data_IF_369669511611
#
_entry.id   IF_369669511611
#
_cell.length_a   1.000
_cell.length_b   1.000
_cell.length_c   1.000
_cell.angle_alpha   90.00
_cell.angle_beta   90.00
_cell.angle_gamma   90.00
#
_symmetry.space_group_name_H-M   'P 1'
#
loop_
_entity.id
_entity.type
_entity.pdbx_description
1 polymer ?
#
# COMPACT_ATOMS: atom_id res chain seq x y z
N UNK A 1 -9.65 -7.94 17.45
CA UNK A 1 -9.17 -9.02 17.52
C UNK A 1 -9.24 -9.68 16.13
N UNK A 2 -8.31 -9.80 14.82
CA UNK A 2 -8.78 -10.44 13.53
C UNK A 2 -9.45 -11.07 13.90
N UNK A 3 -10.83 -11.30 12.84
CA UNK A 3 -11.94 -12.24 12.98
C UNK A 3 -11.35 -13.27 11.95
N UNK A 4 -10.24 -13.44 11.05
CA UNK A 4 -9.80 -14.07 10.00
C UNK A 4 -8.53 -14.48 10.39
N UNK A 5 -8.21 -15.31 10.71
CA UNK A 5 -6.34 -16.35 10.97
C UNK A 5 -5.82 -15.62 9.53
N UNK A 6 -4.35 -15.23 10.01
CA UNK A 6 -3.17 -14.84 8.72
C UNK A 6 -3.83 -16.02 7.14
N UNK A 7 -3.14 -17.26 7.88
CA UNK A 7 -3.44 -18.01 7.00
C UNK A 7 -4.66 -18.17 5.93
N UNK A 8 -5.64 -18.53 6.50
CA UNK A 8 -7.12 -17.58 5.40
C UNK A 8 -6.90 -16.60 4.57
N UNK A 9 -5.97 -15.42 5.27
CA UNK A 9 -6.44 -14.56 4.08
C UNK A 9 -5.78 -14.75 3.49
N UNK A 10 -4.47 -15.20 3.50
CA UNK A 10 -2.91 -15.57 2.60
C UNK A 10 -4.09 -16.39 1.40
N UNK A 11 -4.83 -17.40 1.70
CA UNK A 11 -5.46 -18.09 1.14
C UNK A 11 -6.12 -17.56 0.28
N UNK A 12 -6.89 -16.42 0.54
CA UNK A 12 -8.34 -16.06 0.12
C UNK A 12 -7.18 -14.49 -1.13
N UNK A 13 -6.38 -14.57 -0.66
CA UNK A 13 -5.36 -13.13 -1.39
C UNK A 13 -4.88 -13.82 -3.06
N UNK A 14 -4.70 -15.59 -2.78
CA UNK A 14 -4.04 -17.05 -3.98
C UNK A 14 -5.38 -16.73 -4.89
N UNK A 15 -6.55 -16.12 -4.85
CA UNK A 15 -7.63 -16.00 -5.72
C UNK A 15 -7.81 -15.31 -6.09
N UNK A 16 -6.74 -13.69 -6.17
CA UNK A 16 -7.13 -12.77 -6.71
C UNK A 16 -6.45 -13.25 -8.25
N UNK A 17 -7.35 -12.30 -8.97
CA UNK A 17 -7.05 -12.31 -10.35
C UNK A 17 -5.86 -11.15 -10.61
N UNK A 18 -4.88 -11.32 -11.47
CA UNK A 18 -3.85 -10.25 -11.53
C UNK A 18 -3.71 -9.98 -12.83
N UNK A 19 -2.60 -9.47 -13.23
CA UNK A 19 -2.49 -8.84 -14.66
C UNK A 19 -1.88 -9.82 -15.59
N UNK A 20 -2.63 -9.64 -16.54
CA UNK A 20 -2.38 -10.40 -17.47
C UNK A 20 -1.49 -10.43 -18.65
N UNK A 21 -1.17 -9.18 -19.11
CA UNK A 21 -0.34 -8.08 -19.51
C UNK A 21 0.62 -7.02 -18.86
N UNK A 22 1.34 -7.73 -18.19
CA UNK A 22 1.73 -6.17 -16.94
C UNK A 22 2.62 -5.01 -17.66
N UNK A 23 2.31 -3.78 -17.67
CA UNK A 23 3.19 -2.76 -17.70
C UNK A 23 4.21 -2.26 -17.41
N UNK A 24 5.41 -3.04 -17.99
CA UNK A 24 6.69 -2.67 -17.29
C UNK A 24 7.21 -1.19 -16.53
N UNK A 25 6.53 -0.17 -18.09
CA UNK A 25 7.25 1.22 -17.49
C UNK A 25 6.18 1.54 -16.08
N UNK A 26 5.13 0.99 -15.61
CA UNK A 26 4.13 1.08 -14.23
C UNK A 26 4.71 0.35 -13.29
N UNK A 27 6.12 -0.34 -13.75
CA UNK A 27 6.06 -1.42 -12.16
C UNK A 27 5.09 -2.37 -11.83
N UNK A 28 4.09 -2.54 -12.75
CA UNK A 28 2.84 -3.53 -12.21
C UNK A 28 3.69 -4.96 -11.93
N UNK A 29 3.55 -4.95 -10.52
CA UNK A 29 3.81 -6.45 -9.58
C UNK A 29 2.74 -6.03 -8.81
N UNK A 30 1.99 -7.44 -9.05
CA UNK A 30 1.02 -7.85 -7.70
C UNK A 30 2.20 -8.06 -6.33
N UNK A 31 1.33 -7.68 -5.64
CA UNK A 31 1.84 -7.73 -3.98
C UNK A 31 1.69 -9.56 -3.70
N UNK A 32 2.80 -10.11 -3.46
CA UNK A 32 2.41 -11.80 -3.41
C UNK A 32 1.42 -11.96 -1.96
N UNK A 33 0.77 -13.06 -2.32
CA UNK A 33 -0.30 -13.17 -1.00
C UNK A 33 0.43 -12.94 0.64
N UNK A 34 1.47 -14.18 0.61
CA UNK A 34 2.15 -14.27 1.81
C UNK A 34 2.36 -12.58 2.07
N UNK A 35 2.91 -11.82 1.34
CA UNK A 35 3.33 -10.28 1.55
C UNK A 35 2.49 -9.70 2.01
N UNK A 36 0.99 -9.56 1.55
CA UNK A 36 -0.31 -8.70 1.77
C UNK A 36 -0.70 -9.42 2.80
N UNK A 37 -1.00 -10.47 3.01
CA UNK A 37 -1.05 -10.97 4.37
C UNK A 37 -0.35 -10.64 5.96
N UNK A 38 0.79 -10.97 5.42
CA UNK A 38 1.32 -10.71 6.38
C UNK A 38 1.27 -9.15 7.00
N UNK A 39 1.54 -8.40 5.92
CA UNK A 39 1.49 -6.94 6.03
C UNK A 39 -0.16 -5.77 6.52
N UNK A 40 -1.30 -6.90 6.27
CA UNK A 40 -2.51 -6.42 6.98
C UNK A 40 -2.75 -6.70 8.01
N UNK A 41 -2.12 -8.17 8.63
CA UNK A 41 -2.23 -8.62 9.76
C UNK A 41 -1.46 -7.92 10.87
N UNK A 42 -0.52 -7.65 10.45
CA UNK A 42 0.53 -6.62 11.09
C UNK A 42 0.00 -5.33 11.63
N UNK A 43 -0.62 -5.02 10.61
CA UNK A 43 -1.76 -3.94 11.06
C UNK A 43 -2.71 -3.64 11.70
N UNK A 44 -3.39 -4.90 11.57
CA UNK A 44 -4.36 -4.86 12.77
C UNK A 44 -4.00 -5.46 14.01
N UNK A 45 -2.96 -6.56 14.23
CA UNK A 45 -2.91 -7.21 15.58
C UNK A 45 -2.19 -6.33 15.80
N UNK A 46 -0.97 -5.71 15.82
CA UNK A 46 -0.11 -5.41 16.50
C UNK A 46 -0.59 -3.45 16.77
N UNK A 47 -1.49 -3.22 16.07
CA UNK A 47 -1.49 -1.21 15.45
C UNK A 47 -3.09 -1.09 15.85
N UNK A 48 -4.29 -1.98 15.30
CA UNK A 48 -5.42 -1.90 15.34
C UNK A 48 -5.92 -0.61 14.21
N UNK A 49 -4.94 -0.52 12.79
CA UNK A 49 -5.02 0.61 11.95
C UNK A 49 -6.02 0.17 11.10
N UNK A 50 -6.73 -1.33 10.96
CA UNK A 50 -7.47 -1.73 9.77
C UNK A 50 -9.16 -1.93 9.87
N UNK A 51 -9.13 -2.89 11.03
CA UNK A 51 -10.88 -2.68 11.46
C UNK A 51 -11.72 -1.08 11.51
N UNK A 52 -12.54 -1.48 11.26
CA UNK A 52 -13.41 0.26 10.73
C UNK A 52 -13.01 1.19 10.55
N UNK A 53 -11.33 1.20 9.51
CA UNK A 53 -10.94 2.68 9.78
C UNK A 53 -11.55 2.76 8.16
N UNK A 54 -11.34 4.00 7.52
CA UNK A 54 -11.05 4.70 6.25
C UNK A 54 -9.61 4.41 5.77
N UNK A 55 -9.51 3.19 4.86
CA UNK A 55 -8.30 3.48 4.35
C UNK A 55 -8.15 3.38 2.50
N UNK A 56 -6.96 3.91 2.59
CA UNK A 56 -6.63 4.65 1.04
C UNK A 56 -5.51 3.54 0.38
N UNK A 57 -5.58 2.96 -0.62
CA UNK A 57 -4.77 2.12 -1.19
C UNK A 57 -3.90 2.47 -2.57
N UNK A 58 -2.82 3.22 -2.33
CA UNK A 58 -1.84 4.04 -3.41
C UNK A 58 -1.40 2.84 -4.35
N UNK A 59 -1.72 3.10 -6.00
CA UNK A 59 -0.90 2.20 -6.35
C UNK A 59 -1.31 0.55 -6.46
N UNK A 60 -2.90 0.52 -5.96
CA UNK A 60 -3.66 -0.27 -5.93
C UNK A 60 -3.71 -1.60 -6.67
N UNK A 61 -3.66 -1.86 -8.14
CA UNK A 61 -3.13 -2.76 -8.72
C UNK A 61 -4.29 -3.70 -9.20
N UNK A 62 -4.79 -4.34 -9.05
CA UNK A 62 -5.68 -6.00 -8.91
C UNK A 62 -6.21 -5.73 -7.97
N UNK A 63 -5.88 -5.02 -7.01
CA UNK A 63 -6.52 -4.92 -5.25
C UNK A 63 -6.06 -5.93 -4.34
N UNK A 64 -4.59 -6.60 -4.15
CA UNK A 64 -4.38 -7.25 -3.19
C UNK A 64 -4.51 -7.10 -1.89
N UNK A 65 -3.67 -5.53 -1.48
CA UNK A 65 -3.88 -4.88 -0.39
C UNK A 65 -5.40 -4.13 -0.01
N UNK A 66 -6.15 -3.63 -0.90
CA UNK A 66 -7.53 -3.41 -0.77
C UNK A 66 -8.56 -4.57 -0.60
N UNK A 67 -8.49 -5.66 -1.09
CA UNK A 67 -9.45 -6.41 -0.38
C UNK A 67 -9.03 -7.29 0.53
N UNK A 68 -7.90 -7.40 0.50
CA UNK A 68 -7.53 -8.05 1.96
C UNK A 68 -7.93 -7.26 3.50
N UNK A 69 -7.72 -5.69 3.18
CA UNK A 69 -8.19 -4.93 4.12
C UNK A 69 -9.30 -5.31 4.79
N UNK A 70 -9.86 -4.97 3.09
CA UNK A 70 -12.10 -5.27 3.38
C UNK A 70 -12.04 -6.68 4.13
N UNK A 71 -11.78 -7.90 3.61
CA UNK A 71 -11.57 -8.96 4.39
C UNK A 71 -11.60 -9.09 5.71
N UNK A 72 -10.64 -7.78 6.10
CA UNK A 72 -10.02 -7.74 7.57
C UNK A 72 -11.06 -6.96 8.50
N UNK A 73 -12.24 -6.46 7.62
CA UNK A 73 -13.31 -5.33 8.56
C UNK A 73 -12.90 -4.00 8.61
N UNK A 74 -12.04 -3.63 7.45
CA UNK A 74 -11.61 -2.23 6.73
C UNK A 74 -13.55 -1.37 6.63
N UNK A 75 -13.20 -0.55 7.09
CA UNK A 75 -14.66 0.31 7.36
C UNK A 75 -15.21 0.57 5.30
N UNK A 76 -13.83 1.17 4.97
CA UNK A 76 -14.87 1.61 3.66
C UNK A 76 -12.62 1.49 3.27
N UNK A 77 -12.81 1.10 1.97
CA UNK A 77 -11.27 1.53 1.66
C UNK A 77 -11.28 1.79 -0.06
N UNK A 78 -10.73 2.61 -0.32
CA UNK A 78 -10.59 3.57 -1.45
C UNK A 78 -9.39 3.28 -2.49
N UNK A 79 -9.49 2.47 -3.33
CA UNK A 79 -7.78 2.12 -4.36
C UNK A 79 -7.51 2.86 -5.25
N UNK A 80 -6.51 3.70 -5.33
CA UNK A 80 -6.16 4.91 -6.56
C UNK A 80 -5.20 4.20 -7.50
N UNK A 81 -5.64 4.15 -9.02
CA UNK A 81 -4.10 3.44 -9.80
C UNK A 81 -4.70 4.35 -11.08
N UNK A 82 -3.41 4.70 -11.52
CA UNK A 82 -3.13 4.86 -12.78
C UNK A 82 -3.60 4.10 -14.23
N UNK A 83 -3.55 2.93 -13.98
CA UNK A 83 -4.06 1.73 -15.04
C UNK A 83 -4.98 1.49 -15.05
N UNK A 84 -6.28 1.95 -16.30
CA UNK A 84 -7.77 1.47 -16.03
C UNK A 84 -8.04 -0.16 -16.45
N UNK A 85 -6.87 -0.59 -16.73
CA UNK A 85 -7.00 -1.97 -17.10
C UNK A 85 -6.39 -2.52 -15.78
N UNK A 86 -6.16 -2.40 -15.12
CA UNK A 86 -5.66 -2.80 -13.72
C UNK A 86 -7.29 -2.44 -12.70
N UNK A 87 -7.73 -1.26 -13.00
CA UNK A 87 -9.07 -1.19 -11.90
C UNK A 87 -10.19 -1.98 -12.86
N UNK A 88 -10.55 -2.44 -14.09
CA UNK A 88 -10.94 -3.53 -14.80
C UNK A 88 -11.09 -4.71 -14.05
N UNK A 89 -9.38 -5.29 -13.84
CA UNK A 89 -9.56 -6.99 -12.77
C UNK A 89 -9.85 -6.24 -11.32
N UNK A 90 -9.47 -5.55 -10.34
CA UNK A 90 -9.81 -4.92 -9.70
C UNK A 90 -11.24 -4.98 -9.35
N UNK A 91 -12.10 -4.09 -10.33
CA UNK A 91 -13.52 -4.40 -10.13
C UNK A 91 -14.22 -5.96 -10.17
N UNK A 92 -13.76 -6.76 -10.92
CA UNK A 92 -13.84 -8.15 -11.33
C UNK A 92 -13.68 -8.77 -10.00
N UNK A 93 -12.28 -8.44 -9.24
CA UNK A 93 -12.48 -9.32 -7.76
C UNK A 93 -13.16 -9.22 -6.91
N UNK A 94 -13.53 -7.43 -6.80
CA UNK A 94 -14.60 -6.98 -6.30
C UNK A 94 -15.57 -7.61 -5.99
N UNK A 95 -16.13 -8.09 -7.27
CA UNK A 95 -17.24 -9.00 -7.59
C UNK A 95 -17.29 -10.46 -7.33
N UNK A 96 -16.42 -10.76 -7.54
CA UNK A 96 -16.31 -12.31 -7.39
C UNK A 96 -16.36 -12.62 -5.50
N UNK A 97 -15.41 -11.88 -4.95
CA UNK A 97 -15.39 -11.93 -3.94
C UNK A 97 -16.73 -11.24 -2.81
N UNK A 98 -17.84 -10.48 -3.67
CA UNK A 98 -18.53 -9.82 -3.15
C UNK A 98 -18.33 -8.95 -2.06
N UNK A 99 -17.17 -8.46 -2.32
CA UNK A 99 -16.58 -7.04 -1.66
C UNK A 99 -17.57 -5.51 -1.96
N UNK A 100 -18.17 -5.06 -1.16
CA UNK A 100 -19.10 -3.87 -1.44
C UNK A 100 -18.43 -2.95 -0.86
N UNK A 101 -17.19 -3.02 0.15
CA UNK A 101 -16.88 -1.82 1.10
C UNK A 101 -15.65 -1.43 0.00
N UNK A 102 -15.25 -1.43 -0.80
CA UNK A 102 -14.23 -1.22 -1.61
C UNK A 102 -14.63 -0.30 -2.98
N UNK A 103 -14.00 0.99 -3.14
CA UNK A 103 -14.16 1.94 -4.60
C UNK A 103 -13.13 1.92 -5.08
N UNK A 104 -12.78 2.45 -6.86
CA UNK A 104 -11.27 2.32 -7.40
C UNK A 104 -11.57 4.14 -7.93
N UNK A 105 -10.79 4.49 -7.88
CA UNK A 105 -10.37 6.07 -8.39
C UNK A 105 -9.03 5.89 -9.12
N UNK A 106 -9.40 5.91 -10.88
CA UNK A 106 -8.33 6.26 -11.95
C UNK A 106 -8.02 7.60 -11.45
N UNK A 107 -6.51 7.58 -11.30
CA UNK A 107 -5.70 8.64 -11.15
C UNK A 107 -4.66 8.86 -11.50
N UNK A 108 -3.45 9.56 -11.81
CA UNK A 108 -2.21 9.73 -11.95
C UNK A 108 -1.91 10.75 -10.48
N UNK A 109 -1.64 9.97 -9.68
CA UNK A 109 -1.27 10.25 -7.98
C UNK A 109 0.35 11.71 -8.18
N UNK A 110 0.41 11.21 -9.47
CA UNK A 110 1.89 12.05 -9.59
C UNK A 110 1.51 13.44 -10.46
N UNK A 111 0.82 13.63 -10.93
CA UNK A 111 0.06 14.78 -11.12
C UNK A 111 0.30 16.12 -10.27
N UNK A 112 0.12 15.85 -9.37
CA UNK A 112 -0.89 16.32 -8.07
C UNK A 112 -1.86 16.61 -7.51
N UNK A 113 -2.45 16.43 -6.68
CA UNK A 113 -3.64 16.74 -6.20
C UNK A 113 -3.82 18.19 -6.01
N UNK A 114 -5.04 18.69 -6.56
CA UNK A 114 -5.40 20.27 -6.23
C UNK A 114 -4.78 20.21 -4.62
N UNK A 115 -3.83 20.70 -4.12
CA UNK A 115 -3.32 21.01 -2.60
C UNK A 115 -4.01 21.26 -1.81
N UNK A 116 -5.74 21.08 -2.28
CA UNK A 116 -6.42 21.38 -1.16
C UNK A 116 -7.27 20.04 -0.59
N UNK A 117 -7.81 19.42 -1.94
CA UNK A 117 -8.22 17.65 -1.92
C UNK A 117 -8.89 17.47 -0.67
N UNK A 118 -7.71 16.59 0.00
CA UNK A 118 -7.56 15.79 0.76
C UNK A 118 -6.30 15.72 1.90
N UNK A 119 -6.16 16.15 2.89
CA UNK A 119 -5.72 16.56 4.52
C UNK A 119 -6.41 15.65 5.13
N UNK A 120 -5.47 14.50 5.57
CA UNK A 120 -6.19 14.02 7.34
C UNK A 120 -7.17 13.10 6.51
N UNK A 121 -7.90 12.66 5.61
CA UNK A 121 -9.09 12.29 4.81
C UNK A 121 -8.79 10.31 5.65
N UNK A 122 -7.85 10.43 5.71
CA UNK A 122 -8.10 8.65 5.42
C UNK A 122 -7.52 8.32 7.01
N UNK A 123 -8.29 7.17 7.48
CA UNK A 123 -7.20 6.77 8.96
C UNK A 123 -5.90 6.19 8.15
N UNK A 124 -6.28 5.47 7.51
CA UNK A 124 -4.36 4.83 7.31
C UNK A 124 -4.65 4.72 5.78
N UNK A 125 -3.32 4.33 5.39
CA UNK A 125 -2.92 4.78 3.66
C UNK A 125 -1.67 3.12 3.88
N UNK A 126 -2.24 2.63 2.83
CA UNK A 126 -1.46 1.45 2.35
C UNK A 126 -0.93 1.84 1.42
N UNK A 127 0.17 1.07 0.74
CA UNK A 127 0.93 0.89 -0.67
C UNK A 127 1.96 -0.34 -0.46
N UNK A 128 2.03 -0.35 -1.65
CA UNK A 128 2.98 -1.44 -2.06
C UNK A 128 3.90 -0.46 -3.64
N UNK A 129 4.36 0.64 -3.57
CA UNK A 129 4.74 1.62 -4.57
C UNK A 129 5.62 1.17 -5.32
N UNK A 130 5.44 1.64 -7.13
CA UNK A 130 6.37 1.35 -7.85
C UNK A 130 7.76 1.53 -6.97
N UNK A 131 8.80 1.28 -7.36
CA UNK A 131 10.30 1.11 -6.81
C UNK A 131 11.03 2.05 -7.32
N UNK A 132 10.91 2.93 -8.50
CA UNK A 132 11.31 3.90 -9.17
C UNK A 132 12.41 3.21 -9.98
N UNK A 133 12.85 1.81 -10.53
CA UNK A 133 13.17 1.18 -10.98
C UNK A 133 13.08 2.01 -12.71
N UNK A 134 11.82 2.57 -13.44
CA UNK A 134 11.63 3.12 -14.42
C UNK A 134 11.37 4.56 -14.43
N UNK A 135 11.28 5.52 -12.83
CA UNK A 135 11.12 6.37 -12.68
C UNK A 135 11.65 6.84 -11.57
N UNK A 136 12.64 6.84 -11.71
CA UNK A 136 13.45 7.69 -10.04
C UNK A 136 12.67 8.52 -9.51
N UNK A 137 12.18 8.20 -7.99
CA UNK A 137 11.61 9.34 -7.16
C UNK A 137 10.37 8.50 -6.75
N UNK A 138 9.55 8.15 -8.07
CA UNK A 138 8.06 8.07 -7.72
C UNK A 138 7.67 7.13 -6.31
N UNK A 139 8.74 6.52 -5.90
CA UNK A 139 8.15 5.64 -4.77
C UNK A 139 8.06 6.92 -3.16
N UNK A 140 8.66 8.25 -4.05
CA UNK A 140 8.81 9.31 -2.72
C UNK A 140 7.74 9.95 -3.16
N UNK A 141 7.24 10.06 -4.40
CA UNK A 141 5.88 11.08 -4.54
C UNK A 141 4.71 10.39 -3.99
N UNK A 142 4.99 9.05 -4.03
CA UNK A 142 4.10 8.49 -3.69
C UNK A 142 3.55 8.64 -1.84
N UNK A 143 4.61 8.26 -1.40
CA UNK A 143 4.97 8.54 0.36
C UNK A 143 4.89 9.91 0.47
N UNK A 144 5.14 11.05 -0.25
CA UNK A 144 4.50 12.33 0.30
C UNK A 144 3.26 12.14 0.02
N UNK A 145 2.91 11.70 -0.98
CA UNK A 145 1.08 11.88 -0.76
C UNK A 145 0.66 10.65 0.61
N UNK A 146 0.70 9.90 0.30
CA UNK A 146 0.20 8.93 1.35
C UNK A 146 0.14 9.56 2.84
N UNK A 147 1.59 9.98 3.18
CA UNK A 147 1.52 10.96 4.31
C UNK A 147 0.57 12.57 4.84
N UNK A 148 0.18 12.83 3.92
CA UNK A 148 -0.98 14.22 3.51
C UNK A 148 -1.82 13.36 3.63
N UNK A 149 -2.32 12.32 2.72
CA UNK A 149 -3.79 11.50 3.26
C UNK A 149 -3.82 11.14 4.44
N UNK A 150 -2.92 10.57 5.29
CA UNK A 150 -3.41 9.63 6.26
C UNK A 150 -3.16 10.70 7.40
N UNK A 151 -4.52 10.03 8.71
CA UNK A 151 -4.62 10.96 9.75
C UNK A 151 -3.68 10.24 11.19
N UNK A 152 -3.78 8.84 10.93
CA UNK A 152 -3.11 7.89 11.55
C UNK A 152 -1.64 7.12 10.80
N UNK A 153 -1.69 6.64 10.23
CA UNK A 153 -0.63 5.54 10.03
C UNK A 153 -0.54 5.49 8.44
N UNK A 154 0.64 5.38 7.76
CA UNK A 154 1.14 5.09 6.24
C UNK A 154 1.66 3.55 6.84
N UNK A 155 1.65 2.76 6.01
CA UNK A 155 2.05 1.52 5.92
C UNK A 155 2.96 1.41 4.19
N UNK A 156 3.90 0.96 4.15
CA UNK A 156 4.30 1.14 2.88
C UNK A 156 5.82 0.17 2.85
N UNK A 157 5.99 0.08 1.33
CA UNK A 157 7.28 -1.20 1.17
C UNK A 157 8.45 0.04 0.56
N UNK A 158 9.28 -0.14 0.77
CA UNK A 158 10.30 0.59 -0.10
C UNK A 158 11.80 0.02 0.03
N UNK A 159 12.57 -0.15 -1.21
CA UNK A 159 13.83 -0.87 -1.01
C UNK A 159 14.83 -0.53 0.26
N UNK A 160 15.41 -1.52 0.67
CA UNK A 160 16.01 -1.52 2.12
C UNK A 160 17.60 -0.67 1.49
N UNK A 161 18.14 -0.85 0.59
CA UNK A 161 18.73 -0.17 0.52
C UNK A 161 18.57 1.45 -0.06
N UNK A 162 17.47 2.01 0.37
CA UNK A 162 17.12 3.21 0.05
C UNK A 162 16.39 3.42 2.03
N UNK A 163 16.48 2.54 2.87
CA UNK A 163 15.98 3.46 3.99
C UNK A 163 16.54 4.86 4.54
N UNK A 164 17.38 4.54 4.97
CA UNK A 164 18.15 6.21 5.38
C UNK A 164 17.56 7.02 4.35
N UNK A 165 17.34 7.23 3.46
CA UNK A 165 16.86 8.21 2.70
C UNK A 165 15.24 8.24 3.06
N UNK A 166 14.64 7.37 2.94
CA UNK A 166 13.15 7.26 2.96
C UNK A 166 12.71 7.47 4.59
N UNK A 167 13.78 7.20 5.68
CA UNK A 167 13.06 7.82 7.03
C UNK A 167 13.52 9.11 6.88
N UNK A 168 14.66 9.78 6.67
CA UNK A 168 15.09 11.18 6.93
C UNK A 168 14.33 11.61 6.37
N UNK A 169 13.65 11.87 5.05
CA UNK A 169 12.27 12.27 4.25
C UNK A 169 11.52 12.75 4.88
N UNK A 170 10.62 11.57 5.01
CA UNK A 170 9.57 10.98 6.27
C UNK A 170 9.39 11.95 7.69
N UNK A 171 10.56 12.01 8.01
CA UNK A 171 10.91 12.97 9.24
C UNK A 171 10.79 14.04 9.03
N UNK A 172 11.10 14.79 7.93
CA UNK A 172 11.48 16.56 7.01
C UNK A 172 9.71 16.72 7.09
N UNK A 173 9.03 15.49 6.72
CA UNK A 173 7.73 15.83 5.86
C UNK A 173 6.78 15.68 7.23
N UNK A 174 7.65 15.36 8.40
CA UNK A 174 7.09 15.39 9.74
C UNK A 174 6.04 14.01 10.68
N UNK A 175 6.66 13.21 9.71
CA UNK A 175 6.78 11.80 9.90
C UNK A 175 7.32 10.78 10.73
N UNK A 176 7.16 10.03 11.43
CA UNK A 176 8.13 9.09 11.89
C UNK A 176 8.12 7.96 11.42
N UNK A 177 9.27 6.96 10.63
CA UNK A 177 9.36 5.79 10.41
C UNK A 177 9.67 4.38 11.25
N UNK A 178 9.24 3.46 11.40
CA UNK A 178 9.95 2.66 12.08
C UNK A 178 9.49 1.69 11.00
N UNK A 179 11.03 0.59 11.02
CA UNK A 179 10.90 -0.54 9.80
C UNK A 179 10.37 -1.80 10.52
N UNK A 180 9.24 -2.59 10.13
CA UNK A 180 8.63 -3.77 10.72
C UNK A 180 9.03 -4.54 10.48
N UNK A 181 9.24 -4.72 9.40
CA UNK A 181 10.31 -6.35 9.00
C UNK A 181 11.16 -5.61 7.80
N UNK A 182 12.21 -6.77 7.34
CA UNK A 182 12.71 -7.07 5.97
C UNK A 182 12.12 -8.09 5.41
N UNK A 183 12.09 -7.88 4.17
CA UNK A 183 11.34 -9.15 3.07
C UNK A 183 11.99 -9.19 2.20
N UNK A 184 11.82 -10.16 1.18
CA UNK A 184 12.41 -10.82 0.00
C UNK A 184 11.53 -11.14 -1.24
N UNK A 185 11.80 -10.32 -2.26
CA UNK A 185 10.63 -9.95 -3.27
C UNK A 185 11.31 -11.35 -4.51
N UNK A 186 11.13 -12.82 -4.74
CA UNK A 186 11.59 -13.06 -5.91
C UNK A 186 10.49 -12.16 -7.00
N UNK A 187 11.31 -11.39 -8.07
CA UNK A 187 10.30 -11.05 -9.30
C UNK A 187 10.16 -12.30 -10.40
N UNK A 188 8.85 -12.34 -10.68
CA UNK A 188 9.02 -13.96 -11.99
C UNK A 188 9.84 -13.34 -12.75
N UNK A 189 10.21 -14.06 -13.52
CA UNK A 189 11.25 -13.96 -15.08
C UNK A 189 10.50 -13.95 -16.30
N UNK A 190 8.91 -13.36 -16.31
CA UNK A 190 8.27 -12.96 -16.98
C UNK A 190 9.12 -11.37 -18.17
N UNK A 191 9.83 -10.50 -17.45
CA UNK A 191 10.93 -10.06 -17.89
C UNK A 191 11.82 -10.96 -19.19
N UNK A 192 11.67 -11.23 -20.27
CA UNK A 192 11.49 -11.93 -21.52
C UNK A 192 13.46 -11.05 -22.24
N UNK A 193 14.02 -10.43 -21.35
CA UNK A 193 15.31 -10.09 -21.54
C UNK A 193 16.61 -10.32 -21.23
N UNK A 194 16.51 -11.24 -19.78
CA UNK A 194 18.07 -11.26 -19.40
C UNK A 194 17.94 -12.35 -18.68
N UNK A 195 19.13 -13.61 -18.40
CA UNK A 195 19.39 -14.73 -18.92
C UNK A 195 19.67 -15.02 -17.37
N UNK A 196 19.06 -14.56 -16.20
CA UNK A 196 19.17 -14.45 -14.53
C UNK A 196 17.66 -15.00 -13.76
N UNK A 197 17.87 -16.08 -13.20
CA UNK A 197 16.70 -16.64 -12.57
C UNK A 197 15.47 -16.25 -11.91
N UNK A 198 15.84 -15.21 -11.30
CA UNK A 198 14.98 -14.36 -10.08
C UNK A 198 15.75 -13.16 -9.46
N UNK A 199 15.36 -12.01 -9.68
CA UNK A 199 16.18 -11.18 -8.85
C UNK A 199 15.31 -10.60 -7.71
N UNK A 200 16.17 -11.32 -6.40
CA UNK A 200 15.73 -10.96 -5.15
C UNK A 200 15.81 -9.17 -4.74
N UNK A 201 14.66 -8.76 -4.68
CA UNK A 201 14.86 -7.53 -4.01
C UNK A 201 14.28 -7.22 -2.35
N UNK A 202 15.27 -7.19 -1.81
CA UNK A 202 15.14 -6.85 -0.66
C UNK A 202 14.18 -5.08 -0.03
N UNK A 203 13.51 -5.71 0.29
CA UNK A 203 12.62 -4.20 0.78
C UNK A 203 12.19 -4.26 2.51
N UNK A 204 11.74 -2.94 2.98
CA UNK A 204 11.54 -2.98 4.44
C UNK A 204 9.73 -2.65 4.26
N UNK A 205 9.09 -3.37 5.11
CA UNK A 205 8.03 -2.73 5.48
C UNK A 205 8.13 -1.79 6.42
N UNK A 206 7.50 -0.71 6.37
CA UNK A 206 7.88 0.39 6.95
C UNK A 206 6.49 1.12 7.21
N UNK A 207 6.15 1.12 8.80
CA UNK A 207 5.10 1.80 9.23
C UNK A 207 5.61 3.59 9.47
N UNK A 208 4.89 4.71 8.75
CA UNK A 208 5.02 5.89 9.51
C UNK A 208 3.74 6.31 10.03
N UNK A 209 4.49 6.87 11.26
CA UNK A 209 3.07 7.55 11.66
C UNK A 209 3.60 8.88 12.48
N UNK A 210 2.22 10.12 12.92
CA UNK A 210 2.42 11.24 13.25
C UNK A 210 2.62 11.86 14.34
N UNK A 211 3.41 12.47 14.89
CA UNK A 211 3.20 12.74 16.10
C UNK A 211 2.03 13.25 16.82
N UNK A 212 2.02 12.94 18.15
CA UNK A 212 0.50 13.58 18.53
C UNK A 212 0.88 14.88 18.63
N UNK A 213 0.28 15.98 18.31
CA UNK A 213 0.39 17.10 19.02
C UNK A 213 -0.15 17.55 20.42
N UNK A 214 0.35 17.94 21.11
CA UNK A 214 0.59 18.37 22.75
C UNK A 214 -0.99 19.37 22.39
N UNK A 215 -2.00 18.80 22.80
CA UNK A 215 -3.67 19.08 22.71
C UNK A 215 -2.77 20.49 24.21
N UNK A 216 -3.20 21.37 23.81
CA UNK A 216 -3.27 22.82 24.57
C UNK A 216 -3.72 22.59 26.06
N UNK A 217 -3.29 22.18 26.81
CA UNK A 217 -3.26 22.28 28.11
C UNK A 217 -4.42 23.57 27.98
N UNK A 218 -5.72 23.77 27.44
CA UNK A 218 -6.72 24.42 28.03
C UNK A 218 -6.19 24.66 29.67
N UNK A 219 -5.74 25.76 30.11
CA UNK A 219 -5.86 26.54 31.59
C UNK A 219 -7.51 26.99 31.28
N UNK A 220 -7.92 26.71 32.39
CA UNK A 220 -9.04 27.47 33.18
C UNK A 220 -10.07 26.29 33.41
#
# INVERSE_FOLDING_TARGET
>A
MACIKRKHLEQYLEDIEVFENPKVELEQYPTKPHIASHMLYTMQASYGDVENKLIADLGCGCGALSLGAAMLGAGTVVGYDVDPDALEIWNANCAEMEITTCQAVLCDLTQGFPSYSFPKQFDTVIMNPPFGTKRKGIDMEFLQMALHMASTAVYSLHKTSTRDHVLSKAEKWGAKGEVLAELRYDLPASYRFHKKQTVDIEVDFIRFSFPKTKCEKVKS
#
